data_IF_637645672003
#
_entry.id   IF_637645672003
#
_cell.length_a   1.000
_cell.length_b   1.000
_cell.length_c   1.000
_cell.angle_alpha   90.00
_cell.angle_beta   90.00
_cell.angle_gamma   90.00
#
_symmetry.space_group_name_H-M   'P 1'
#
loop_
_entity.id
_entity.type
_entity.pdbx_description
1 polymer ?
#
# COMPACT_ATOMS: atom_id res chain seq x y z
N UNK A 1 2.93 4.05 0.07
CA UNK A 1 1.19 3.19 0.13
C UNK A 1 1.51 2.67 1.57
N UNK A 2 2.61 1.77 1.44
CA UNK A 2 3.28 0.62 2.70
C UNK A 2 3.16 2.06 4.39
N UNK A 3 3.72 3.34 3.99
CA UNK A 3 3.78 3.87 5.22
C UNK A 3 2.29 4.34 5.41
N UNK A 4 1.28 4.56 5.32
CA UNK A 4 0.04 4.97 5.27
C UNK A 4 -1.03 3.48 5.67
N UNK A 5 -0.13 2.24 5.52
CA UNK A 5 -0.84 1.43 6.13
C UNK A 5 -0.38 1.24 7.25
N UNK A 6 0.68 1.07 7.65
CA UNK A 6 1.75 0.96 8.72
C UNK A 6 1.69 1.86 10.22
N UNK A 7 1.91 3.27 9.63
CA UNK A 7 1.74 4.25 10.04
C UNK A 7 1.11 5.06 10.64
N UNK A 8 0.04 4.75 9.09
CA UNK A 8 -1.53 6.28 8.94
C UNK A 8 -0.60 7.19 8.87
N UNK A 9 0.30 7.15 8.13
CA UNK A 9 0.94 8.51 7.92
C UNK A 9 1.67 8.89 6.59
N UNK A 10 1.17 9.86 5.81
CA UNK A 10 1.89 10.44 4.39
C UNK A 10 2.28 11.86 4.43
N UNK A 11 3.47 12.19 3.38
CA UNK A 11 3.52 13.17 2.85
C UNK A 11 3.34 14.03 0.93
N UNK A 12 3.09 14.89 0.86
CA UNK A 12 2.54 14.96 -0.19
C UNK A 12 4.11 15.14 -0.99
N UNK A 13 3.75 14.93 -2.69
CA UNK A 13 4.90 14.98 -3.31
C UNK A 13 5.44 16.53 -3.40
N UNK A 14 6.72 16.56 -2.85
CA UNK A 14 7.73 17.84 -2.84
C UNK A 14 6.98 18.28 -1.08
N UNK A 15 6.62 18.02 -0.57
CA UNK A 15 6.38 18.51 0.58
C UNK A 15 7.03 17.19 1.93
N UNK A 16 7.66 17.90 2.91
CA UNK A 16 8.62 17.13 3.81
C UNK A 16 6.90 17.50 5.23
N UNK A 17 6.27 17.37 5.38
CA UNK A 17 5.14 17.63 5.86
C UNK A 17 4.63 16.16 6.62
N UNK A 18 4.85 15.28 7.49
CA UNK A 18 4.06 14.32 7.85
C UNK A 18 2.84 14.51 8.04
N UNK A 19 1.70 13.77 7.62
CA UNK A 19 0.32 13.79 7.75
C UNK A 19 -0.33 12.92 8.39
N UNK A 20 -0.84 12.66 9.21
CA UNK A 20 -1.76 11.47 9.89
C UNK A 20 -3.23 11.54 9.34
N UNK A 21 -3.80 10.32 8.89
CA UNK A 21 -4.70 9.92 7.80
C UNK A 21 -5.53 8.85 8.39
N UNK A 22 -6.64 9.19 8.69
CA UNK A 22 -7.46 7.65 9.35
C UNK A 22 -8.43 7.28 8.28
N UNK A 23 -7.60 6.52 6.91
CA UNK A 23 -8.56 6.24 5.67
C UNK A 23 -8.83 4.95 5.70
N UNK A 24 -10.13 4.03 5.75
CA UNK A 24 -10.19 2.77 5.14
C UNK A 24 -9.92 2.60 3.76
N UNK A 25 -8.94 1.23 3.51
CA UNK A 25 -8.15 1.06 2.56
C UNK A 25 -9.21 0.07 1.88
N UNK A 26 -9.61 0.02 0.13
CA UNK A 26 -10.53 -0.76 -0.24
C UNK A 26 -9.44 -0.99 -1.56
N UNK A 27 -9.62 -2.35 -1.92
CA UNK A 27 -8.40 -2.36 -3.09
C UNK A 27 -9.22 -3.88 -3.54
N UNK A 28 -9.43 -3.38 -5.34
CA UNK A 28 -10.05 -4.84 -6.06
C UNK A 28 -8.95 -4.28 -7.23
N UNK A 29 -8.44 -5.45 -7.69
CA UNK A 29 -8.10 -5.89 -9.12
C UNK A 29 -8.71 -6.88 -9.84
N UNK A 30 -8.32 -6.88 -11.29
CA UNK A 30 -8.66 -8.71 -12.20
C UNK A 30 -7.52 -8.86 -12.40
N UNK A 31 -6.33 -8.80 -11.61
CA UNK A 31 -5.03 -9.25 -11.76
C UNK A 31 -4.69 -9.83 -10.99
N UNK A 32 -4.06 -11.22 -11.19
CA UNK A 32 -3.56 -12.63 -10.15
C UNK A 32 -2.37 -11.70 -9.13
N UNK A 33 -2.47 -11.12 -8.14
CA UNK A 33 -1.67 -10.57 -7.46
C UNK A 33 -0.67 -11.56 -6.75
N UNK A 34 -1.05 -12.90 -6.58
CA UNK A 34 0.08 -13.86 -5.93
C UNK A 34 1.13 -14.41 -7.12
N UNK A 35 1.07 -14.20 -8.80
CA UNK A 35 1.15 -14.46 -9.58
C UNK A 35 2.47 -12.95 -9.94
N UNK A 36 1.81 -12.02 -9.93
CA UNK A 36 2.10 -10.59 -9.82
C UNK A 36 3.62 -9.94 -8.63
N UNK A 37 3.46 -10.75 -7.64
CA UNK A 37 4.33 -11.15 -6.50
C UNK A 37 5.91 -11.57 -6.88
N UNK A 38 4.96 -13.00 -7.36
CA UNK A 38 6.73 -14.36 -7.87
C UNK A 38 7.50 -13.41 -8.99
N UNK A 39 6.58 -12.85 -10.14
CA UNK A 39 7.32 -11.84 -10.98
C UNK A 39 7.91 -10.43 -10.70
N UNK A 40 7.97 -10.36 -9.42
CA UNK A 40 8.52 -9.07 -8.78
C UNK A 40 7.39 -7.52 -9.11
N UNK A 41 6.53 -7.62 -9.82
CA UNK A 41 5.57 -6.71 -10.28
C UNK A 41 5.16 -5.95 -9.18
N UNK A 42 4.90 -6.64 -8.16
CA UNK A 42 4.06 -6.82 -7.02
C UNK A 42 4.95 -6.94 -5.67
N UNK A 43 4.78 -5.87 -4.76
CA UNK A 43 5.66 -5.60 -3.44
C UNK A 43 5.25 -6.85 -2.85
N UNK A 44 5.39 -7.61 -2.66
CA UNK A 44 4.86 -9.33 -1.59
C UNK A 44 4.13 -8.78 0.39
N UNK A 45 5.20 -7.75 0.60
CA UNK A 45 4.67 -6.95 1.99
C UNK A 45 3.55 -6.14 1.47
N UNK A 46 3.12 -5.30 0.34
CA UNK A 46 1.78 -4.81 0.42
C UNK A 46 0.40 -6.12 0.29
N UNK A 47 1.18 -7.12 -0.33
CA UNK A 47 -0.27 -7.81 -0.86
C UNK A 47 -0.79 -8.71 0.41
N UNK A 48 0.43 -9.35 1.05
CA UNK A 48 0.09 -9.16 2.89
C UNK A 48 -0.64 -8.57 3.83
N UNK A 49 -0.91 -7.30 3.86
CA UNK A 49 -1.24 -6.09 3.97
C UNK A 49 -2.38 -5.59 4.06
N UNK A 50 -3.03 -6.45 2.03
CA UNK A 50 -4.29 -5.94 2.09
C UNK A 50 -5.07 -6.82 2.21
N UNK A 51 -4.58 -8.18 2.30
CA UNK A 51 -5.46 -9.22 2.04
C UNK A 51 -5.32 -9.93 3.69
N UNK A 52 -6.05 -9.32 4.76
CA UNK A 52 -6.15 -9.45 6.09
C UNK A 52 -7.37 -8.71 6.38
#
# INVERSE_FOLDING_TARGET
>A
LLRVLQERTFERVGDNHVRHTEARILAATHQDLRRAVREGRFREDLYYRLNV
#
